data_IF_507811920603
#
_entry.id   IF_507811920603
#
_cell.length_a   1.000
_cell.length_b   1.000
_cell.length_c   1.000
_cell.angle_alpha   90.00
_cell.angle_beta   90.00
_cell.angle_gamma   90.00
#
_symmetry.space_group_name_H-M   'P 1'
#
loop_
_entity.id
_entity.type
_entity.pdbx_description
1 polymer ?
#
# COMPACT_ATOMS: atom_id res chain seq x y z
N UNK A 1 -12.92 -50.77 12.90
CA UNK A 1 -12.45 -49.09 13.84
C UNK A 1 -10.71 -48.93 13.23
N UNK A 2 -10.83 -47.84 12.22
CA UNK A 2 -9.28 -47.70 12.30
C UNK A 2 -9.03 -46.80 10.83
N UNK A 3 -9.73 -47.26 9.46
CA UNK A 3 -10.00 -46.74 8.49
C UNK A 3 -11.01 -45.13 8.88
N UNK A 4 -11.83 -45.30 9.38
CA UNK A 4 -12.59 -43.93 9.63
C UNK A 4 -11.90 -42.76 10.66
N UNK A 5 -10.98 -43.31 11.38
CA UNK A 5 -9.84 -42.32 12.17
C UNK A 5 -9.14 -41.56 10.96
N UNK A 6 -8.07 -42.47 10.16
CA UNK A 6 -7.35 -41.87 9.46
C UNK A 6 -8.09 -40.84 8.11
N UNK A 7 -9.36 -41.05 7.66
CA UNK A 7 -10.03 -40.12 7.09
C UNK A 7 -10.68 -38.95 7.47
N UNK A 8 -11.03 -39.19 9.11
CA UNK A 8 -11.17 -37.84 9.90
C UNK A 8 -9.94 -37.51 10.30
N UNK A 9 -8.88 -37.56 10.42
CA UNK A 9 -7.76 -36.98 10.76
C UNK A 9 -7.05 -35.99 9.59
N UNK A 10 -7.18 -36.86 8.05
CA UNK A 10 -6.99 -36.33 6.53
C UNK A 10 -8.18 -35.08 6.51
N UNK A 11 -9.82 -35.46 6.79
CA UNK A 11 -10.10 -34.25 6.67
C UNK A 11 -10.27 -33.07 7.67
N UNK A 12 -9.38 -33.71 8.71
CA UNK A 12 -8.97 -32.39 9.90
C UNK A 12 -7.77 -31.89 9.31
N UNK A 13 -6.45 -32.47 8.56
CA UNK A 13 -5.55 -31.70 8.18
C UNK A 13 -5.80 -31.16 7.48
N UNK A 14 -6.74 -31.27 5.74
CA UNK A 14 -7.43 -30.53 4.61
C UNK A 14 -8.02 -29.58 5.37
N UNK A 15 -8.99 -29.87 6.65
CA UNK A 15 -9.51 -28.37 6.76
C UNK A 15 -8.51 -26.81 7.23
N UNK A 16 -7.36 -27.48 8.41
CA UNK A 16 -6.40 -26.88 8.75
C UNK A 16 -5.57 -26.39 7.79
N UNK A 17 -5.15 -26.76 6.85
CA UNK A 17 -4.78 -25.88 5.35
C UNK A 17 -5.43 -25.15 5.06
N UNK A 18 -6.74 -25.10 4.98
CA UNK A 18 -7.86 -24.50 4.35
C UNK A 18 -8.46 -23.25 5.56
N UNK A 19 -7.67 -23.29 6.61
CA UNK A 19 -8.14 -22.46 7.81
C UNK A 19 -6.59 -21.30 7.37
N UNK A 20 -7.15 -20.53 6.39
CA UNK A 20 -6.53 -18.96 5.84
C UNK A 20 -5.40 -18.52 6.68
N UNK A 21 -3.65 -19.04 6.16
CA UNK A 21 -3.23 -17.79 6.47
C UNK A 21 -3.94 -16.65 6.62
N UNK A 22 -4.33 -16.30 7.66
CA UNK A 22 -3.97 -15.03 7.81
C UNK A 22 -2.54 -14.82 8.61
N UNK A 23 -2.10 -14.13 7.26
CA UNK A 23 -0.43 -13.44 8.08
C UNK A 23 -0.75 -12.88 9.64
N UNK A 24 -0.29 -13.40 10.10
CA UNK A 24 0.14 -13.16 11.28
C UNK A 24 0.90 -11.81 11.65
N UNK A 25 0.28 -10.55 11.74
CA UNK A 25 0.96 -9.08 11.47
C UNK A 25 1.69 -9.14 12.82
N UNK A 26 2.90 -8.48 12.80
CA UNK A 26 2.93 -7.88 14.09
C UNK A 26 2.46 -6.76 14.95
N UNK A 27 2.20 -7.02 15.93
CA UNK A 27 1.79 -5.94 16.97
C UNK A 27 2.01 -4.30 16.14
N UNK A 28 0.96 -3.42 16.18
CA UNK A 28 0.48 -2.25 15.09
C UNK A 28 0.67 -2.47 13.82
N UNK A 29 0.46 -3.10 13.20
CA UNK A 29 0.15 -3.58 12.02
C UNK A 29 -1.56 -4.50 12.08
N UNK A 30 -1.90 -3.96 10.61
CA UNK A 30 -3.10 -4.17 10.21
C UNK A 30 -3.35 -5.53 8.86
N UNK A 31 -4.16 -6.35 9.21
CA UNK A 31 -4.20 -7.49 7.70
C UNK A 31 -5.05 -6.82 7.06
N UNK A 32 -4.62 -6.85 5.57
CA UNK A 32 -5.42 -6.69 4.84
C UNK A 32 -5.26 -7.92 3.18
N UNK A 33 -5.90 -8.38 3.11
CA UNK A 33 -5.27 -9.60 2.11
C UNK A 33 -4.26 -10.57 2.49
N UNK A 34 -3.32 -10.67 1.83
CA UNK A 34 -1.88 -11.28 2.11
C UNK A 34 -0.66 -10.29 2.49
N UNK A 35 -1.33 -9.20 2.85
CA UNK A 35 -0.20 -8.17 3.26
C UNK A 35 -0.95 -7.77 4.67
N UNK A 36 0.42 -7.14 4.99
CA UNK A 36 0.55 -6.29 6.53
C UNK A 36 0.06 -4.76 5.96
N UNK A 37 -0.19 -3.95 6.97
CA UNK A 37 -0.21 -2.48 6.41
C UNK A 37 -0.06 -1.96 8.23
N UNK A 38 1.04 -0.86 8.08
CA UNK A 38 1.13 0.25 9.49
C UNK A 38 1.08 1.59 9.08
N UNK A 39 0.48 2.27 9.53
CA UNK A 39 0.16 3.97 9.55
C UNK A 39 1.22 4.45 10.68
N UNK A 40 1.81 5.79 9.81
CA UNK A 40 2.58 6.36 10.96
C UNK A 40 1.77 7.92 11.23
N UNK A 41 2.52 7.95 12.34
CA UNK A 41 1.59 9.20 13.64
C UNK A 41 2.18 10.68 13.34
N UNK A 42 3.33 10.62 11.90
CA UNK A 42 3.86 11.77 11.55
C UNK A 42 3.75 11.66 9.91
N UNK A 43 4.19 13.12 9.46
CA UNK A 43 4.14 12.96 8.09
C UNK A 43 5.69 13.35 7.37
N UNK A 44 6.14 12.99 6.37
CA UNK A 44 7.30 12.77 5.98
C UNK A 44 7.61 13.66 4.36
N UNK A 45 8.39 13.77 3.83
CA UNK A 45 9.22 13.82 2.39
C UNK A 45 8.91 12.50 2.02
N UNK A 46 8.86 12.61 0.62
CA UNK A 46 8.77 10.84 -0.51
C UNK A 46 9.90 10.33 0.33
N UNK A 47 11.33 10.71 0.22
CA UNK A 47 12.38 10.54 0.48
C UNK A 47 12.87 9.68 1.55
N UNK A 48 12.31 10.52 2.64
CA UNK A 48 12.36 10.41 4.30
C UNK A 48 11.33 9.38 4.31
N UNK A 49 10.05 9.17 3.56
CA UNK A 49 8.88 7.90 3.72
C UNK A 49 9.30 6.65 3.13
N UNK A 50 10.11 6.75 1.79
CA UNK A 50 10.92 5.71 1.42
C UNK A 50 12.02 4.92 2.43
N UNK A 51 12.36 5.74 2.95
CA UNK A 51 13.63 5.64 4.22
C UNK A 51 13.37 4.66 4.92
N UNK A 52 12.02 5.27 5.56
CA UNK A 52 11.08 4.98 6.70
C UNK A 52 10.67 3.41 6.74
N UNK A 53 10.16 3.47 5.67
CA UNK A 53 9.58 2.21 4.84
C UNK A 53 10.57 0.85 5.56
N UNK A 54 11.95 1.01 4.15
CA UNK A 54 12.98 0.18 4.42
C UNK A 54 13.70 -0.24 5.40
N UNK A 55 13.54 1.32 6.38
CA UNK A 55 14.31 0.60 7.84
C UNK A 55 13.54 -0.07 8.62
N UNK A 56 12.40 -0.32 8.41
CA UNK A 56 11.35 -1.25 9.02
C UNK A 56 10.56 -2.87 8.60
N UNK A 57 11.49 -2.86 7.50
CA UNK A 57 11.40 -4.18 6.60
C UNK A 57 10.24 -4.21 5.87
N UNK A 58 9.86 -2.93 5.39
CA UNK A 58 8.52 -2.94 4.67
C UNK A 58 8.60 -2.04 3.06
N UNK A 59 7.90 -1.78 2.64
CA UNK A 59 7.67 -0.97 1.27
C UNK A 59 6.75 0.37 1.53
N UNK A 60 6.79 1.08 1.10
CA UNK A 60 5.87 2.16 0.81
C UNK A 60 5.04 2.08 -0.08
N UNK A 61 3.83 2.18 0.65
CA UNK A 61 2.53 1.83 -0.20
C UNK A 61 2.35 1.83 -1.70
N UNK A 62 2.09 0.83 -2.14
CA UNK A 62 2.00 0.36 -3.49
C UNK A 62 0.33 -0.12 -3.53
N UNK A 63 -0.63 0.62 -4.35
CA UNK A 63 -2.09 -0.13 -4.43
C UNK A 63 -2.57 -0.84 -5.51
N UNK A 64 -2.38 -1.85 -5.68
CA UNK A 64 -2.50 -3.27 -6.43
C UNK A 64 -4.26 -3.39 -6.84
N UNK A 65 -4.82 -3.48 -5.99
CA UNK A 65 -6.75 -3.45 -6.30
C UNK A 65 -7.26 -2.20 -5.72
N UNK A 66 -8.66 -1.60 -6.42
CA UNK A 66 -9.52 -1.13 -5.98
C UNK A 66 -9.98 -1.43 -3.83
N UNK A 67 -10.20 -2.74 -4.20
CA UNK A 67 -10.77 -2.82 -2.54
C UNK A 67 -9.24 -2.59 -1.71
N UNK A 68 -8.11 -2.87 -2.34
CA UNK A 68 -7.06 -2.35 -1.37
C UNK A 68 -7.36 -0.72 -0.91
N UNK A 69 -7.30 0.05 -2.02
CA UNK A 69 -7.13 1.31 -1.74
C UNK A 69 -8.67 1.86 -1.00
N UNK A 70 -9.85 0.79 -1.41
CA UNK A 70 -11.00 1.49 -0.33
C UNK A 70 -10.91 1.17 1.25
N UNK A 71 -10.11 0.20 1.66
CA UNK A 71 -9.80 -0.31 2.74
C UNK A 71 -8.69 0.79 3.53
N UNK A 72 -8.08 1.11 2.33
CA UNK A 72 -6.20 2.41 3.24
C UNK A 72 -7.41 3.31 2.71
N UNK A 73 -8.19 3.95 2.37
CA UNK A 73 -9.05 4.84 2.78
C UNK A 73 -9.78 4.81 3.67
N UNK A 74 -9.97 4.00 4.18
CA UNK A 74 -11.21 4.03 5.93
C UNK A 74 -10.29 4.02 6.27
N UNK A 75 -8.94 3.13 6.67
CA UNK A 75 -7.89 3.28 7.24
C UNK A 75 -7.36 4.45 8.11
N UNK A 76 -7.02 5.58 6.46
CA UNK A 76 -6.75 6.98 6.83
C UNK A 76 -7.33 7.85 7.46
N UNK A 77 -9.27 7.67 7.19
CA UNK A 77 -9.89 8.72 7.79
C UNK A 77 -10.36 8.15 9.26
N UNK A 78 -10.34 6.93 9.65
CA UNK A 78 -10.58 6.67 11.18
C UNK A 78 -9.31 6.83 11.53
N UNK A 79 -8.63 7.08 11.18
CA UNK A 79 -6.58 7.82 11.76
C UNK A 79 -7.08 9.80 11.79
N UNK A 80 -7.66 10.28 11.53
CA UNK A 80 -7.74 11.38 11.07
C UNK A 80 -6.68 11.86 10.13
N UNK A 81 -6.71 10.99 9.24
CA UNK A 81 -5.52 11.63 7.89
C UNK A 81 -6.50 12.98 7.07
N UNK A 82 -5.69 13.94 7.32
CA UNK A 82 -7.05 15.12 6.63
C UNK A 82 -6.37 15.37 4.93
N UNK A 83 -5.13 15.09 4.78
CA UNK A 83 -4.52 15.41 3.35
C UNK A 83 -4.81 14.06 2.60
N UNK A 84 -3.61 13.66 2.84
CA UNK A 84 -3.08 12.12 1.56
C UNK A 84 -2.11 11.77 2.60
N UNK A 85 -1.94 10.20 1.83
CA UNK A 85 -0.65 9.44 2.13
C UNK A 85 0.52 9.67 0.93
N UNK A 86 1.42 8.69 0.59
CA UNK A 86 2.51 9.25 -0.14
C UNK A 86 2.20 7.49 -0.75
N UNK A 87 1.98 7.00 -1.92
CA UNK A 87 1.81 6.10 -2.87
C UNK A 87 3.49 5.90 -2.97
N UNK A 88 4.35 4.31 -3.02
CA UNK A 88 5.44 4.19 -3.67
C UNK A 88 5.63 4.24 -5.08
N UNK A 89 4.81 5.49 -5.96
CA UNK A 89 5.34 5.76 -6.83
C UNK A 89 5.88 7.01 -7.58
N UNK A 90 7.25 6.75 -8.54
CA UNK A 90 7.87 8.01 -9.01
C UNK A 90 7.93 8.04 -10.38
N UNK A 91 7.93 9.29 -11.01
CA UNK A 91 8.68 9.26 -12.17
C UNK A 91 9.89 10.31 -12.42
N UNK A 92 10.26 10.75 -11.49
CA UNK A 92 11.66 11.51 -11.56
C UNK A 92 12.90 11.21 -12.10
N UNK A 93 12.99 9.99 -12.15
CA UNK A 93 13.78 9.39 -13.18
C UNK A 93 13.58 9.72 -15.21
N UNK A 94 12.06 9.45 -15.41
CA UNK A 94 11.82 9.78 -16.75
C UNK A 94 10.26 10.64 -16.70
N UNK A 95 9.68 11.92 -16.82
CA UNK A 95 8.65 12.42 -16.91
C UNK A 95 7.62 11.61 -17.80
N UNK A 96 6.53 11.15 -16.77
CA UNK A 96 5.07 10.65 -17.23
C UNK A 96 5.29 9.00 -17.87
N UNK A 97 6.54 8.63 -16.54
CA UNK A 97 6.73 6.76 -16.88
C UNK A 97 7.13 6.71 -15.49
N UNK A 98 5.58 6.56 -14.58
CA UNK A 98 6.12 6.22 -13.37
C UNK A 98 6.51 4.53 -13.06
N UNK A 99 7.60 4.74 -12.10
CA UNK A 99 8.22 3.15 -11.60
C UNK A 99 7.62 3.29 -10.25
N UNK A 100 7.15 1.49 -9.78
CA UNK A 100 7.56 1.02 -8.16
C UNK A 100 8.55 1.15 -7.86
N UNK A 101 8.55 1.56 -6.69
CA UNK A 101 9.74 1.59 -5.78
C UNK A 101 10.69 0.68 -4.86
N UNK A 102 9.27 -0.54 -5.43
CA UNK A 102 9.67 -1.76 -4.43
C UNK A 102 10.70 -3.04 -5.59
N UNK A 103 10.75 -2.51 -6.82
CA UNK A 103 11.34 -3.07 -7.49
C UNK A 103 11.73 -2.33 -8.38
N UNK A 104 12.10 -1.15 -8.74
CA UNK A 104 12.23 0.16 -10.12
C UNK A 104 11.60 -0.47 -11.68
N UNK A 105 10.46 -1.10 -11.36
CA UNK A 105 9.81 -1.58 -12.82
C UNK A 105 8.60 -0.46 -12.75
N UNK A 106 7.83 -0.70 -14.14
CA UNK A 106 6.43 -0.33 -13.96
C UNK A 106 4.98 -1.21 -13.33
N UNK A 107 4.39 -0.29 -12.08
CA UNK A 107 3.77 -0.85 -11.18
C UNK A 107 2.95 -1.96 -11.87
N UNK A 108 2.61 -2.74 -11.06
CA UNK A 108 2.18 -3.98 -11.57
C UNK A 108 1.03 -4.23 -11.73
N UNK A 109 0.00 -4.52 -12.61
CA UNK A 109 -1.57 -4.68 -13.07
C UNK A 109 -1.56 -3.20 -13.39
N UNK A 110 -3.06 -3.51 -14.10
CA UNK A 110 -3.93 -2.35 -14.83
C UNK A 110 -4.47 -1.08 -13.24
N UNK A 111 -4.45 -1.52 -12.66
CA UNK A 111 -5.13 -0.61 -11.21
C UNK A 111 -4.40 0.25 -11.12
N UNK A 112 -5.25 2.17 -11.44
CA UNK A 112 -4.46 3.19 -11.40
C UNK A 112 -5.29 3.89 -11.31
N UNK A 113 -5.55 4.49 -9.74
CA UNK A 113 -6.46 5.46 -10.22
C UNK A 113 -6.41 7.08 -9.56
N UNK A 114 -5.85 7.52 -11.01
CA UNK A 114 -5.25 8.86 -11.28
C UNK A 114 -6.76 9.87 -11.22
N UNK A 115 -6.67 10.69 -10.49
CA UNK A 115 -7.50 11.72 -10.95
C UNK A 115 -8.03 12.46 -12.09
N UNK A 116 -8.75 12.70 -12.41
CA UNK A 116 -9.09 13.42 -13.94
C UNK A 116 -8.36 14.47 -14.14
N UNK A 117 -7.55 14.52 -14.65
CA UNK A 117 -6.68 15.45 -15.09
C UNK A 117 -4.95 15.38 -14.89
N UNK A 118 -4.83 14.16 -13.52
CA UNK A 118 -3.65 13.53 -13.31
C UNK A 118 -3.10 12.27 -14.30
N UNK A 119 -1.87 12.27 -14.06
CA UNK A 119 -0.46 13.19 -13.29
C UNK A 119 -0.48 14.41 -14.01
N UNK A 120 -0.31 15.69 -13.51
CA UNK A 120 -0.43 17.05 -13.90
C UNK A 120 0.89 17.51 -14.18
N UNK A 121 1.74 17.21 -13.54
CA UNK A 121 2.97 17.56 -13.56
C UNK A 121 3.02 19.29 -13.24
N UNK A 122 2.18 19.73 -12.34
CA UNK A 122 1.84 21.15 -11.78
C UNK A 122 3.51 22.14 -11.50
N UNK A 123 3.65 22.71 -12.08
CA UNK A 123 4.98 23.49 -12.11
C UNK A 123 6.17 23.02 -12.71
N UNK A 124 5.89 21.75 -13.07
CA UNK A 124 6.84 21.23 -13.72
C UNK A 124 7.62 20.49 -12.69
N UNK A 125 7.24 20.18 -11.63
CA UNK A 125 8.08 19.94 -10.25
C UNK A 125 7.58 18.97 -9.56
N UNK A 126 6.22 17.91 -10.18
CA UNK A 126 5.38 17.28 -9.33
C UNK A 126 5.94 15.80 -9.75
N UNK A 127 6.93 14.68 -9.02
CA UNK A 127 7.30 13.51 -9.59
C UNK A 127 6.70 12.15 -8.12
N UNK A 128 6.25 12.84 -7.48
CA UNK A 128 6.04 11.72 -6.54
C UNK A 128 4.34 11.47 -6.17
N UNK A 129 3.84 10.20 -6.28
CA UNK A 129 2.76 9.72 -6.31
C UNK A 129 2.06 9.84 -4.85
N UNK A 130 0.78 10.40 -4.75
CA UNK A 130 0.08 10.31 -3.45
C UNK A 130 -1.46 10.04 -3.45
N UNK A 131 -2.14 9.10 -3.33
CA UNK A 131 -3.69 9.06 -2.20
C UNK A 131 -4.45 10.23 -1.71
N UNK A 132 -5.00 11.29 -2.37
CA UNK A 132 -5.27 12.33 -1.87
C UNK A 132 -6.77 11.91 -1.24
N UNK A 133 -6.81 11.63 -0.26
CA UNK A 133 -7.97 11.34 0.92
C UNK A 133 -9.22 12.12 0.76
N UNK A 134 -9.68 12.97 0.60
CA UNK A 134 -10.41 14.01 0.32
C UNK A 134 -10.82 14.28 -1.13
N UNK A 135 -10.15 13.66 -1.93
CA UNK A 135 -10.30 13.82 -3.46
C UNK A 135 -10.62 12.42 -3.78
N UNK A 136 -10.07 11.06 -3.31
CA UNK A 136 -10.72 9.76 -3.39
C UNK A 136 -10.12 9.26 -4.42
N UNK A 137 -8.28 9.72 -5.03
CA UNK A 137 -8.08 9.54 -5.69
C UNK A 137 -6.49 9.62 -5.75
N UNK A 138 -5.43 9.52 -7.04
CA UNK A 138 -4.39 9.93 -7.22
C UNK A 138 -4.07 11.27 -7.59
N UNK A 139 -3.10 11.40 -7.07
CA UNK A 139 -2.05 13.05 -7.65
C UNK A 139 -1.08 12.94 -7.73
N UNK A 140 0.03 13.47 -8.63
CA UNK A 140 1.45 13.82 -8.62
C UNK A 140 1.62 14.38 -7.69
N UNK A 141 2.92 14.86 -6.88
CA UNK A 141 2.51 16.38 -5.25
C UNK A 141 4.20 16.19 -5.90
N UNK A 142 4.52 17.53 -5.35
CA UNK A 142 6.33 17.67 -5.11
C UNK A 142 6.96 16.93 -4.13
N UNK A 143 7.84 16.54 -4.22
CA UNK A 143 8.36 15.34 -3.24
C UNK A 143 8.95 15.83 -2.16
N UNK A 144 9.19 17.01 -2.19
CA UNK A 144 9.92 17.97 -0.75
C UNK A 144 8.27 18.29 0.14
N UNK A 145 7.08 18.09 -0.55
CA UNK A 145 5.89 18.16 0.67
C UNK A 145 5.54 17.21 1.66
N UNK A 146 5.05 17.38 2.77
CA UNK A 146 5.18 16.24 3.89
C UNK A 146 3.78 15.41 3.98
N UNK A 147 3.69 14.25 3.53
CA UNK A 147 2.24 13.22 3.86
C UNK A 147 2.70 12.29 4.79
N UNK A 148 1.64 11.82 5.28
CA UNK A 148 1.04 10.76 6.19
C UNK A 148 2.06 9.35 5.01
N UNK A 149 2.80 8.70 5.82
CA UNK A 149 3.04 7.15 5.68
C UNK A 149 2.48 6.10 6.05
N UNK A 150 2.11 4.88 4.34
CA UNK A 150 1.72 3.84 4.81
C UNK A 150 2.84 2.67 4.74
N UNK A 151 3.14 1.98 5.25
CA UNK A 151 3.65 0.63 5.20
C UNK A 151 3.18 -0.41 4.78
N UNK A 152 3.57 -1.22 4.29
CA UNK A 152 3.26 -2.38 3.86
C UNK A 152 4.55 -3.42 3.24
N UNK A 153 4.02 -4.80 3.77
CA UNK A 153 4.75 -6.01 3.93
C UNK A 153 3.91 -7.55 3.25
#
# INVERSE_FOLDING_TARGET
NGKSQLWFLIIVCLVSTAVSQLRNCEKGWFPFGNHCYKFSSSTATFKHAMIFCNNHGAELLELHTKAEEDWIDLQCRVRGYSYGVWLGLSDIQTEGKFVSLSDARKPRGNFRNWMKGEPNNSGHNEHCAMYWITRRGWNDDQCTNKLNIVYKK
#
